data_IF_286813326620
#
_entry.id   IF_286813326620
#
_cell.length_a   1.000
_cell.length_b   1.000
_cell.length_c   1.000
_cell.angle_alpha   90.00
_cell.angle_beta   90.00
_cell.angle_gamma   90.00
#
_symmetry.space_group_name_H-M   'P 1'
#
loop_
_entity.id
_entity.type
_entity.pdbx_description
1 polymer ?
#
# COMPACT_ATOMS: atom_id res chain seq x y z
N UNK A 1 -16.18 3.72 8.15
CA UNK A 1 -15.04 3.39 7.67
C UNK A 1 -15.07 2.23 6.78
N UNK A 2 -15.85 1.08 7.48
CA UNK A 2 -16.31 0.08 7.17
C UNK A 2 -18.07 0.18 5.87
N UNK A 3 -18.35 1.38 6.43
CA UNK A 3 -19.70 1.41 5.38
C UNK A 3 -19.31 1.83 4.10
N UNK A 4 -18.00 3.02 3.98
CA UNK A 4 -17.69 3.23 2.90
C UNK A 4 -16.26 2.45 2.09
N UNK A 5 -15.93 1.52 3.09
CA UNK A 5 -15.46 0.28 2.33
C UNK A 5 -16.05 -0.47 1.07
N UNK A 6 -17.58 -1.02 1.60
CA UNK A 6 -18.59 -1.87 1.35
C UNK A 6 -18.85 -1.17 0.42
N UNK A 7 -19.28 0.62 0.06
CA UNK A 7 -19.81 1.27 -0.97
C UNK A 7 -18.95 0.96 -1.88
N UNK A 8 -17.51 1.25 -1.83
CA UNK A 8 -16.39 1.19 -2.86
C UNK A 8 -16.29 -0.12 -3.60
N UNK A 9 -16.31 -1.66 -2.81
CA UNK A 9 -16.25 -2.84 -2.94
C UNK A 9 -17.69 -3.38 -4.09
N UNK A 10 -18.88 -2.62 -3.72
CA UNK A 10 -19.78 -2.93 -4.05
C UNK A 10 -19.92 -2.19 -5.47
N UNK A 11 -19.53 -0.87 -5.79
CA UNK A 11 -19.16 0.14 -6.93
C UNK A 11 -18.06 -0.95 -7.87
N UNK A 12 -16.99 -1.41 -7.25
CA UNK A 12 -15.82 -2.50 -8.25
C UNK A 12 -16.41 -3.61 -8.64
N UNK A 13 -17.92 -4.33 -7.65
CA UNK A 13 -18.01 -5.27 -8.42
C UNK A 13 -19.16 -4.77 -9.55
N UNK A 14 -20.00 -3.91 -10.00
CA UNK A 14 -20.61 -3.68 -10.92
C UNK A 14 -20.00 -2.71 -11.63
N UNK A 15 -18.81 -2.73 -11.81
CA UNK A 15 -17.79 -2.23 -12.84
C UNK A 15 -17.35 -3.45 -13.87
N UNK A 16 -16.82 -4.50 -12.63
CA UNK A 16 -16.35 -5.80 -13.10
C UNK A 16 -17.66 -6.65 -13.99
N UNK A 17 -18.80 -6.47 -13.60
CA UNK A 17 -19.90 -6.81 -14.03
C UNK A 17 -20.13 -6.31 -15.71
N UNK A 18 -20.25 -4.81 -15.66
CA UNK A 18 -20.00 -4.16 -16.95
C UNK A 18 -18.87 -4.40 -17.80
N UNK A 19 -17.97 -5.30 -17.64
CA UNK A 19 -16.79 -5.57 -18.10
C UNK A 19 -15.70 -4.13 -18.46
N UNK A 20 -16.01 -3.03 -17.13
CA UNK A 20 -14.87 -1.80 -17.02
C UNK A 20 -13.85 -2.77 -16.03
N UNK A 21 -12.79 -3.09 -16.39
CA UNK A 21 -11.86 -3.91 -15.66
C UNK A 21 -10.76 -2.58 -14.88
N UNK A 22 -10.50 -1.31 -15.82
CA UNK A 22 -10.00 -0.79 -14.89
C UNK A 22 -10.57 -0.06 -14.16
N UNK A 23 -11.65 0.27 -14.13
CA UNK A 23 -12.25 0.95 -12.86
C UNK A 23 -12.68 -0.16 -12.04
N UNK A 24 -12.90 -1.26 -12.12
CA UNK A 24 -13.16 -2.14 -11.00
C UNK A 24 -11.33 -2.18 -10.60
N UNK A 25 -10.44 -2.69 -10.99
CA UNK A 25 -9.26 -2.89 -10.20
C UNK A 25 -9.16 -1.38 -9.66
N UNK A 26 -9.25 -0.21 -10.37
CA UNK A 26 -9.60 1.04 -9.43
C UNK A 26 -9.99 1.14 -8.38
N UNK A 27 -11.16 0.82 -8.24
CA UNK A 27 -11.96 0.68 -6.72
C UNK A 27 -12.12 -0.45 -6.37
N UNK A 28 -11.02 -1.59 -6.19
CA UNK A 28 -10.78 -2.99 -6.10
C UNK A 28 -9.25 -2.24 -4.98
N UNK A 29 -8.58 -1.49 -5.49
CA UNK A 29 -7.72 -0.91 -5.15
C UNK A 29 -7.60 0.30 -3.84
N UNK A 30 -8.74 0.97 -3.84
CA UNK A 30 -9.40 1.59 -3.40
C UNK A 30 -9.74 1.38 -2.49
N UNK A 31 -11.14 -0.01 -2.01
CA UNK A 31 -10.83 -0.64 -0.99
C UNK A 31 -10.40 -1.07 -0.25
N UNK A 32 -9.06 -1.59 -1.05
CA UNK A 32 -8.13 -2.17 -0.05
C UNK A 32 -7.55 -1.53 0.92
N UNK A 33 -7.03 -0.27 0.38
CA UNK A 33 -6.51 0.74 1.29
C UNK A 33 -7.16 1.35 2.44
N UNK A 34 -8.18 1.24 2.29
CA UNK A 34 -9.00 1.49 3.64
C UNK A 34 -9.17 0.22 4.19
N UNK A 35 -9.01 -1.24 4.04
CA UNK A 35 -8.97 -2.33 4.63
C UNK A 35 -7.37 -3.22 4.11
N UNK A 36 -6.69 -3.72 4.62
CA UNK A 36 -5.95 -4.63 3.90
C UNK A 36 -6.01 -5.56 3.86
N UNK A 37 -6.35 -6.35 4.63
CA UNK A 37 -6.78 -7.44 5.32
C UNK A 37 -7.95 -8.54 4.94
N UNK A 38 -8.94 -7.74 3.77
CA UNK A 38 -10.08 -8.51 3.36
C UNK A 38 -9.20 -8.85 2.37
N UNK A 39 -9.39 -10.21 2.57
CA UNK A 39 -8.99 -11.75 1.63
C UNK A 39 -10.18 -11.48 0.20
N UNK A 40 -11.80 -11.12 0.51
CA UNK A 40 -12.48 -11.16 -0.48
C UNK A 40 -12.42 -9.91 -1.69
N UNK A 41 -12.00 -9.01 -1.47
CA UNK A 41 -11.83 -7.58 -2.15
C UNK A 41 -10.53 -8.22 -2.87
N UNK A 42 -9.20 -8.99 -2.28
CA UNK A 42 -8.26 -9.32 -2.68
C UNK A 42 -8.37 -10.40 -3.74
N UNK A 43 -9.18 -11.26 -3.81
CA UNK A 43 -9.27 -12.20 -4.55
C UNK A 43 -9.80 -11.92 -5.64
N UNK A 44 -11.28 -10.71 -5.18
CA UNK A 44 -11.97 -10.19 -6.53
C UNK A 44 -10.74 -9.73 -7.70
N UNK A 45 -9.50 -8.84 -6.79
CA UNK A 45 -9.03 -7.67 -7.54
C UNK A 45 -8.06 -8.64 -8.66
N UNK A 46 -7.56 -9.56 -7.71
CA UNK A 46 -6.60 -10.83 -8.87
C UNK A 46 -7.63 -11.30 -9.55
N UNK A 47 -8.70 -11.73 -9.40
CA UNK A 47 -9.44 -12.29 -10.57
C UNK A 47 -9.60 -10.60 -11.55
N UNK A 48 -9.61 -9.50 -11.52
CA UNK A 48 -9.96 -8.46 -12.48
C UNK A 48 -8.34 -8.45 -12.92
N UNK A 49 -7.22 -8.42 -12.07
CA UNK A 49 -6.25 -8.12 -13.05
C UNK A 49 -5.86 -9.29 -14.21
N UNK A 50 -6.02 -10.73 -13.79
CA UNK A 50 -6.24 -11.63 -14.53
C UNK A 50 -6.76 -11.26 -16.17
N UNK A 51 -7.47 -10.34 -15.90
CA UNK A 51 -8.15 -10.11 -17.54
C UNK A 51 -8.02 -8.94 -18.20
N UNK A 52 -6.72 -8.28 -17.48
CA UNK A 52 -6.39 -7.09 -18.05
C UNK A 52 -5.27 -7.58 -19.36
N UNK A 53 -5.02 -7.08 -20.40
CA UNK A 53 -4.04 -7.20 -21.60
C UNK A 53 -2.71 -7.26 -21.48
N UNK A 54 -2.12 -6.41 -20.48
CA UNK A 54 -0.92 -6.64 -19.70
C UNK A 54 -0.31 -7.06 -18.98
N UNK A 55 0.62 -8.15 -19.32
CA UNK A 55 1.21 -8.95 -18.20
C UNK A 55 2.57 -8.99 -17.85
N UNK A 56 2.68 -8.02 -16.90
CA UNK A 56 3.79 -7.62 -16.40
C UNK A 56 4.72 -8.31 -15.43
N UNK A 57 5.30 -8.73 -15.14
CA UNK A 57 6.44 -9.60 -14.28
C UNK A 57 7.07 -8.53 -13.52
N UNK A 58 6.33 -8.74 -12.43
CA UNK A 58 7.44 -7.42 -11.26
C UNK A 58 8.22 -8.38 -10.97
N UNK A 59 9.39 -7.16 -10.41
CA UNK A 59 10.85 -7.35 -10.34
C UNK A 59 10.74 -8.00 -8.88
N UNK A 60 11.41 -9.24 -8.72
CA UNK A 60 11.58 -10.35 -7.61
C UNK A 60 11.77 -9.25 -6.34
N UNK A 61 11.00 -8.92 -5.30
CA UNK A 61 11.48 -8.37 -4.23
C UNK A 61 12.15 -9.12 -3.53
N UNK A 62 13.08 -8.70 -2.69
CA UNK A 62 13.67 -9.41 -1.57
C UNK A 62 13.05 -10.01 -0.57
N UNK A 63 13.15 -11.31 -0.88
CA UNK A 63 12.08 -11.82 0.18
C UNK A 63 11.78 -11.44 1.93
N UNK A 64 12.57 -10.45 2.31
CA UNK A 64 12.35 -9.96 3.67
C UNK A 64 11.54 -8.91 3.47
N UNK A 65 11.32 -7.78 2.58
CA UNK A 65 10.56 -6.68 2.13
C UNK A 65 8.88 -7.55 1.91
N UNK A 66 8.74 -8.25 0.93
CA UNK A 66 7.67 -9.33 1.05
C UNK A 66 6.73 -10.15 2.34
N UNK A 67 7.95 -10.73 3.22
CA UNK A 67 7.89 -10.98 4.33
C UNK A 67 6.79 -10.16 5.19
N UNK A 68 7.69 -9.01 5.62
CA UNK A 68 7.36 -8.03 6.38
C UNK A 68 6.53 -7.07 6.03
N UNK A 69 6.32 -6.96 5.09
CA UNK A 69 5.22 -6.47 3.98
C UNK A 69 3.60 -7.39 4.28
N UNK A 70 3.70 -8.77 4.27
CA UNK A 70 2.55 -9.28 4.66
C UNK A 70 2.39 -9.23 6.02
N UNK A 71 3.16 -9.24 7.02
CA UNK A 71 3.51 -9.19 8.58
C UNK A 71 2.79 -7.83 9.12
N UNK A 72 2.61 -6.63 8.21
CA UNK A 72 2.07 -4.95 8.38
C UNK A 72 0.93 -5.35 7.68
N UNK A 73 0.30 -6.07 6.57
CA UNK A 73 -0.78 -5.87 5.95
C UNK A 73 -1.73 -7.17 6.85
N UNK A 74 -1.59 -7.34 7.84
CA UNK A 74 -2.13 -8.49 8.69
C UNK A 74 -3.52 -7.53 9.48
N UNK A 75 -2.63 -6.40 9.24
CA UNK A 75 -3.73 -5.61 10.67
C UNK A 75 -3.77 -3.67 9.96
N UNK A 76 -4.57 -3.43 10.37
CA UNK A 76 -5.22 -2.01 10.01
C UNK A 76 -4.34 -1.04 10.58
N UNK A 77 -4.03 -0.02 9.85
CA UNK A 77 -2.91 1.01 10.81
C UNK A 77 -3.90 1.85 11.99
N UNK A 78 -5.04 1.76 12.17
CA UNK A 78 -5.76 1.78 13.37
C UNK A 78 -4.89 1.07 14.12
N UNK A 79 -5.09 -0.42 14.30
CA UNK A 79 -4.80 -1.76 14.99
C UNK A 79 -3.24 -1.18 15.18
N UNK A 80 -2.40 -0.76 14.50
CA UNK A 80 -0.92 -0.57 15.07
C UNK A 80 -0.74 0.30 15.63
N UNK A 81 -1.38 1.67 15.39
CA UNK A 81 -1.28 2.79 16.66
C UNK A 81 -2.10 2.32 17.77
N UNK A 82 -3.34 1.72 18.17
CA UNK A 82 -3.16 1.21 19.20
C UNK A 82 -2.12 0.18 20.28
N UNK A 83 -1.66 -0.41 19.12
CA UNK A 83 -0.80 -1.41 19.87
C UNK A 83 0.40 -1.16 20.14
N UNK A 84 1.07 -0.02 19.36
CA UNK A 84 1.62 0.94 20.10
C UNK A 84 1.16 2.24 21.15
N UNK A 85 0.04 2.19 21.63
CA UNK A 85 -0.20 2.94 22.87
C UNK A 85 -0.02 1.75 23.95
N UNK A 86 -0.64 0.63 23.63
CA UNK A 86 -0.34 -0.35 24.63
C UNK A 86 1.38 -1.20 25.14
N UNK A 87 2.42 -1.07 23.95
CA UNK A 87 3.32 -1.39 24.28
C UNK A 87 4.04 0.14 24.81
N UNK A 88 3.43 1.11 24.72
CA UNK A 88 3.99 2.62 25.68
C UNK A 88 4.08 2.20 26.92
N UNK A 89 2.47 1.76 27.60
CA UNK A 89 2.06 1.93 28.64
C UNK A 89 2.51 0.66 29.50
N UNK A 90 2.64 -0.85 28.33
CA UNK A 90 3.75 -1.73 29.21
C UNK A 90 5.13 -1.04 29.44
N UNK A 91 6.06 -0.57 28.17
CA UNK A 91 7.09 -0.06 29.00
C UNK A 91 6.88 0.93 29.60
N UNK A 92 6.52 2.00 30.04
CA UNK A 92 6.28 2.67 31.36
C UNK A 92 5.87 2.00 32.73
N UNK A 93 5.30 0.88 32.37
CA UNK A 93 4.69 0.30 33.84
C UNK A 93 5.57 -0.42 33.88
N UNK A 94 6.43 -1.09 32.99
CA UNK A 94 7.72 -2.18 33.59
C UNK A 94 9.07 -1.40 33.82
N UNK A 95 8.71 -0.22 33.74
CA UNK A 95 10.13 0.30 34.01
C UNK A 95 9.84 1.29 35.05
N UNK A 96 9.07 1.46 35.53
CA UNK A 96 8.17 2.16 36.65
C UNK A 96 8.58 0.96 37.86
N UNK A 97 8.28 -0.79 37.54
CA UNK A 97 8.80 -1.50 38.10
C UNK A 97 9.95 -1.87 38.15
N UNK A 98 10.70 -1.64 37.13
CA UNK A 98 12.59 -1.43 37.47
C UNK A 98 12.89 -0.53 38.58
N UNK A 99 12.48 0.52 38.80
CA UNK A 99 12.43 1.46 39.50
C UNK A 99 12.54 1.28 41.06
N UNK A 100 11.18 0.62 41.33
CA UNK A 100 10.64 0.98 42.28
C UNK A 100 10.79 -0.50 42.93
N UNK A 101 11.73 -1.73 42.18
CA UNK A 101 12.14 -2.68 42.97
C UNK A 101 13.67 -2.81 43.93
N UNK A 102 13.50 -3.47 44.70
CA UNK A 102 14.83 -3.56 45.55
C UNK A 102 15.42 -4.78 46.05
N UNK A 103 15.10 -5.98 44.99
CA UNK A 103 15.34 -7.38 44.56
C UNK A 103 15.45 -7.30 43.49
N UNK A 104 17.07 -7.45 43.01
CA UNK A 104 18.12 -8.18 41.76
C UNK A 104 17.30 -8.44 40.82
N UNK A 105 16.65 -10.06 41.13
CA UNK A 105 15.65 -10.38 40.24
C UNK A 105 14.66 -9.69 39.56
N UNK A 106 13.67 -8.97 39.96
CA UNK A 106 12.80 -8.30 39.54
C UNK A 106 13.27 -7.23 38.94
N UNK A 107 14.29 -6.36 39.31
CA UNK A 107 15.22 -5.29 38.73
C UNK A 107 15.46 -6.32 37.01
N UNK A 108 15.74 -6.82 37.21
CA UNK A 108 16.25 -7.87 35.55
C UNK A 108 15.15 -7.88 34.92
N UNK A 109 14.14 -8.38 35.39
CA UNK A 109 12.63 -8.43 35.24
C UNK A 109 12.31 -7.08 34.42
N UNK A 110 12.27 -6.17 35.12
CA UNK A 110 11.70 -5.00 34.77
C UNK A 110 12.82 -4.28 33.58
N UNK A 111 13.84 -4.85 34.03
CA UNK A 111 14.89 -3.75 32.73
C UNK A 111 14.81 -4.83 31.29
N UNK A 112 14.41 -6.25 31.11
CA UNK A 112 14.24 -6.96 30.06
C UNK A 112 12.85 -6.49 29.41
N UNK A 113 11.88 -6.81 30.67
CA UNK A 113 10.86 -5.73 30.18
C UNK A 113 10.35 -4.58 29.40
N UNK A 114 10.84 -3.99 30.08
CA UNK A 114 11.04 -2.07 29.22
C UNK A 114 11.69 -2.74 28.23
N UNK A 115 13.30 -2.82 28.11
CA UNK A 115 13.87 -3.03 26.47
C UNK A 115 13.11 -4.11 25.46
N UNK A 116 12.38 -4.93 25.76
CA UNK A 116 11.79 -5.69 25.34
C UNK A 116 10.41 -5.05 24.84
N UNK A 117 9.37 -4.12 25.36
CA UNK A 117 8.62 -3.45 24.99
C UNK A 117 8.75 -1.65 24.44
N UNK A 118 10.40 -1.26 24.58
CA UNK A 118 10.61 -0.23 23.67
C UNK A 118 10.93 -0.93 22.47
N UNK A 119 11.81 -2.28 22.00
CA UNK A 119 11.64 -2.36 20.61
C UNK A 119 10.39 -2.74 20.04
N UNK A 120 9.31 -3.78 20.32
CA UNK A 120 7.87 -3.94 20.17
C UNK A 120 6.95 -2.65 19.76
N UNK A 121 7.57 -1.62 20.50
CA UNK A 121 6.64 -0.03 20.65
C UNK A 121 7.81 0.51 19.16
N UNK A 122 8.97 0.21 18.82
CA UNK A 122 9.30 1.16 17.99
C UNK A 122 8.87 0.51 16.85
N UNK A 123 8.59 -0.78 17.08
CA UNK A 123 8.55 -1.59 15.57
C UNK A 123 7.20 -1.52 15.33
N UNK A 124 5.89 -1.40 15.98
CA UNK A 124 4.96 -0.92 15.70
C UNK A 124 4.71 0.88 15.00
N UNK A 125 5.65 1.18 15.68
CA UNK A 125 5.59 3.13 15.15
C UNK A 125 5.77 3.06 14.18
N UNK A 126 6.88 2.19 13.70
CA UNK A 126 7.34 2.32 12.06
C UNK A 126 6.05 1.77 11.81
N UNK A 127 5.94 0.30 11.12
CA UNK A 127 4.51 -0.16 10.54
C UNK A 127 3.27 0.98 10.78
N UNK A 128 2.80 1.68 11.85
CA UNK A 128 2.09 2.68 11.75
C UNK A 128 2.26 3.95 10.76
N UNK A 129 3.56 4.52 11.06
CA UNK A 129 4.22 5.31 9.98
C UNK A 129 4.71 5.28 8.24
N UNK A 130 4.54 4.20 8.09
CA UNK A 130 4.64 3.79 6.62
C UNK A 130 3.54 3.55 6.11
N UNK A 131 2.32 2.90 6.90
CA UNK A 131 0.74 2.96 6.37
C UNK A 131 0.56 3.82 6.48
N UNK A 132 0.80 4.81 7.17
CA UNK A 132 0.01 6.48 7.05
C UNK A 132 0.89 7.15 5.94
N UNK A 133 1.86 6.93 5.67
CA UNK A 133 2.95 7.42 4.28
C UNK A 133 1.76 6.78 3.21
N UNK A 134 2.03 5.92 2.98
CA UNK A 134 1.08 5.23 2.07
C UNK A 134 -0.46 5.34 1.44
N UNK A 135 -1.22 5.65 2.73
CA UNK A 135 -2.56 6.20 2.65
C UNK A 135 -2.46 7.46 2.34
N UNK A 136 -1.90 8.79 2.49
CA UNK A 136 -1.42 9.87 2.15
C UNK A 136 -1.17 9.93 0.92
N UNK A 137 0.43 8.98 0.34
CA UNK A 137 0.91 9.53 -0.92
C UNK A 137 0.54 8.57 -2.15
N UNK A 138 -0.45 9.71 -2.94
CA UNK A 138 -1.12 8.83 -3.96
C UNK A 138 -0.42 9.12 -5.01
N UNK A 139 0.87 8.08 -4.85
CA UNK A 139 1.74 7.61 -5.80
C UNK A 139 1.23 6.28 -7.01
N UNK A 140 0.23 5.66 -6.36
CA UNK A 140 -0.12 4.60 -7.20
C UNK A 140 -1.25 5.05 -8.09
N UNK A 141 -1.22 4.69 -9.25
CA UNK A 141 -2.47 4.81 -10.31
C UNK A 141 -2.60 3.67 -11.30
N UNK A 142 -4.14 3.43 -12.39
CA UNK A 142 -4.54 2.73 -12.78
C UNK A 142 -4.80 3.25 -14.06
N UNK A 143 -4.29 2.46 -15.24
CA UNK A 143 -5.16 3.05 -16.36
C UNK A 143 -6.40 2.85 -16.95
N UNK A 144 -7.00 4.26 -17.53
CA UNK A 144 -8.00 3.62 -17.40
C UNK A 144 -8.61 3.95 -19.07
N UNK A 145 -7.97 4.25 -19.64
CA UNK A 145 -7.65 4.37 -21.35
C UNK A 145 -7.21 2.87 -22.01
N UNK A 146 -7.71 2.43 -23.22
CA UNK A 146 -7.69 1.04 -23.82
C UNK A 146 -6.44 0.76 -23.90
N UNK A 147 -5.95 2.08 -24.90
CA UNK A 147 -4.18 2.17 -25.07
C UNK A 147 -3.95 3.46 -25.03
N UNK A 148 -2.66 2.91 -23.85
CA UNK A 148 -1.71 4.84 -24.14
C UNK A 148 -0.31 4.20 -24.52
N UNK A 149 -0.09 5.44 -25.21
CA UNK A 149 1.22 4.98 -25.34
C UNK A 149 2.49 6.03 -24.09
N UNK A 150 3.57 4.97 -24.25
CA UNK A 150 4.38 6.23 -22.50
C UNK A 150 5.53 6.74 -23.82
N UNK A 151 5.96 7.78 -23.36
CA UNK A 151 6.66 7.98 -23.98
C UNK A 151 8.67 8.61 -23.37
N UNK A 152 9.25 8.79 -24.08
CA UNK A 152 10.56 9.10 -23.25
C UNK A 152 10.60 10.39 -22.88
N UNK A 153 9.93 11.33 -23.06
CA UNK A 153 9.93 12.93 -22.36
C UNK A 153 8.09 13.18 -22.32
N UNK A 154 8.01 14.39 -21.98
CA UNK A 154 6.43 14.88 -21.85
C UNK A 154 6.73 15.85 -22.75
N UNK A 155 6.47 15.00 -24.14
CA UNK A 155 6.06 15.88 -25.10
C UNK A 155 5.43 14.98 -26.25
N UNK A 156 4.23 14.93 -26.89
CA UNK A 156 3.72 14.35 -27.69
C UNK A 156 4.23 14.14 -28.87
N UNK A 157 5.55 14.83 -29.27
CA UNK A 157 6.31 14.29 -30.71
C UNK A 157 7.29 13.40 -30.37
N UNK A 158 7.60 13.15 -28.76
CA UNK A 158 8.78 12.20 -28.44
C UNK A 158 8.44 10.70 -28.54
N UNK A 159 9.22 9.86 -28.70
CA UNK A 159 9.25 8.75 -29.24
C UNK A 159 8.71 7.43 -28.11
N UNK A 160 7.81 7.20 -28.73
CA UNK A 160 6.85 6.14 -27.72
C UNK A 160 8.27 4.76 -27.70
N UNK A 161 8.19 4.56 -26.14
CA UNK A 161 9.02 3.89 -25.49
C UNK A 161 7.62 1.79 -25.25
N UNK A 162 6.54 2.24 -24.83
CA UNK A 162 5.67 1.28 -24.78
C UNK A 162 3.93 1.60 -24.83
N UNK A 163 3.60 0.88 -24.55
CA UNK A 163 2.14 0.80 -24.62
C UNK A 163 1.21 0.55 -23.85
N UNK A 164 1.05 0.80 -22.86
CA UNK A 164 -0.31 0.23 -21.82
C UNK A 164 -1.65 0.43 -22.10
N UNK A 165 -2.18 -0.65 -21.68
CA UNK A 165 -3.75 -0.78 -21.58
C UNK A 165 -4.36 -0.80 -20.01
N UNK A 166 -5.48 -0.93 -20.65
CA UNK A 166 -6.44 -0.68 -19.44
C UNK A 166 -5.97 -1.64 -18.01
N UNK A 167 -6.72 -1.11 -17.23
CA UNK A 167 -5.92 -2.19 -15.87
C UNK A 167 -4.66 -2.15 -15.42
N UNK A 168 -3.52 -1.54 -16.27
CA UNK A 168 -2.40 -1.67 -15.64
C UNK A 168 -1.98 -0.88 -14.02
N UNK A 169 -1.61 -1.14 -13.60
CA UNK A 169 -0.87 0.18 -12.25
C UNK A 169 0.24 0.32 -12.95
N UNK A 170 0.37 1.66 -12.36
CA UNK A 170 1.24 2.04 -12.49
C UNK A 170 1.99 3.44 -10.76
N UNK A 171 2.83 3.46 -10.87
CA UNK A 171 3.16 4.54 -9.65
C UNK A 171 3.95 5.59 -10.13
N UNK A 172 3.41 7.07 -9.86
CA UNK A 172 3.86 8.21 -10.29
C UNK A 172 5.14 8.42 -9.45
N UNK A 173 6.19 8.88 -10.33
CA UNK A 173 7.65 9.25 -9.88
C UNK A 173 7.67 11.55 -10.14
N UNK A 174 6.83 11.59 -11.25
CA UNK A 174 6.79 13.07 -11.10
C UNK A 174 5.38 13.60 -11.90
N UNK A 175 5.46 15.19 -11.52
CA UNK A 175 4.39 15.61 -13.02
C UNK A 175 5.00 16.67 -13.28
N UNK A 176 4.67 17.32 -15.09
CA UNK A 176 5.05 18.49 -15.42
C UNK A 176 4.47 19.03 -16.48
N UNK A 177 3.61 19.49 -16.40
CA UNK A 177 3.03 20.39 -17.41
C UNK A 177 1.64 19.43 -18.01
N UNK A 178 1.14 18.70 -16.87
CA UNK A 178 -0.20 17.79 -17.58
C UNK A 178 0.55 16.17 -17.64
N UNK A 179 1.90 16.02 -18.01
CA UNK A 179 2.77 14.95 -18.28
C UNK A 179 2.71 14.20 -17.14
N UNK A 180 2.93 12.99 -16.48
CA UNK A 180 3.35 11.99 -15.50
C UNK A 180 4.34 11.12 -15.81
N UNK A 181 5.40 11.49 -15.05
CA UNK A 181 6.52 10.46 -14.59
C UNK A 181 6.08 9.08 -14.33
N UNK A 182 5.92 7.85 -14.92
CA UNK A 182 5.57 6.58 -14.70
C UNK A 182 6.39 5.59 -14.19
N UNK A 183 6.50 4.83 -13.26
CA UNK A 183 6.96 3.38 -13.39
C UNK A 183 6.38 2.43 -13.35
N UNK A 184 6.35 1.02 -13.85
CA UNK A 184 5.72 -0.32 -14.14
C UNK A 184 6.28 -1.09 -12.99
N UNK A 185 5.38 -1.87 -12.66
CA UNK A 185 6.16 -3.05 -11.94
C UNK A 185 7.57 -3.79 -12.56
N UNK A 186 7.67 -3.95 -13.89
CA UNK A 186 9.14 -4.22 -14.18
C UNK A 186 10.09 -3.40 -14.32
N UNK A 187 10.11 -2.06 -13.52
CA UNK A 187 10.96 -0.83 -13.11
C UNK A 187 11.13 0.14 -14.23
N UNK A 188 10.58 -0.11 -15.31
CA UNK A 188 10.58 0.76 -16.99
C UNK A 188 9.73 1.90 -16.87
N UNK A 189 10.36 2.85 -17.02
CA UNK A 189 9.82 4.88 -16.97
C UNK A 189 9.32 4.91 -17.78
N UNK A 190 8.85 6.10 -17.91
CA UNK A 190 8.27 7.12 -19.11
C UNK A 190 7.35 7.73 -18.98
N UNK A 191 6.78 8.93 -19.75
CA UNK A 191 5.90 9.58 -19.52
C UNK A 191 4.62 9.51 -19.77
N UNK A 192 3.28 10.08 -19.79
CA UNK A 192 2.20 9.70 -20.21
C UNK A 192 1.31 10.97 -19.28
N UNK A 193 0.18 11.29 -20.57
CA UNK A 193 -0.47 12.06 -19.99
C UNK A 193 -1.40 11.96 -18.64
N UNK A 194 -1.13 12.85 -17.79
CA UNK A 194 -1.98 12.69 -16.25
C UNK A 194 -3.55 12.11 -16.47
N UNK A 195 -4.45 12.73 -17.58
CA UNK A 195 -5.62 12.32 -17.78
C UNK A 195 -5.98 11.08 -18.17
N UNK A 196 -5.19 9.98 -18.78
CA UNK A 196 -5.11 8.62 -19.15
C UNK A 196 -5.30 7.78 -17.51
N UNK A 197 -5.05 7.94 -16.69
CA UNK A 197 -5.44 6.93 -15.54
C UNK A 197 -5.95 7.94 -13.94
N UNK A 198 -6.31 7.24 -12.91
CA UNK A 198 -6.75 7.72 -12.06
C UNK A 198 -5.70 7.16 -11.13
N UNK A 199 -5.75 8.06 -10.12
CA UNK A 199 -5.12 7.83 -8.55
C UNK A 199 -5.85 6.90 -8.20
N UNK A 200 -5.23 5.79 -6.92
CA UNK A 200 -5.76 5.32 -6.09
C UNK A 200 -6.07 5.51 -4.38
#
# INVERSE_FOLDING_TARGET
RRQRQMCIRDRANAYFKEQEIGRAILNYNRALRLNPGNEDIRYNLQVAEKMTKDHIDAVPEFFVKTWLSNLRNLLSSTTWAVLSLVFLAAMLGSALFYLLSRRLVRRKIGFYGTATAFLLLVLTLCFAAIDRREAIDRTSAVVLRDAVAVKSSPNQNSTDLFILHEGTKVEISDRLNGWCEITIADGKKGWMECSTFETI
#
